data_IF_919502280869
#
_entry.id   IF_919502280869
#
_cell.length_a   1.000
_cell.length_b   1.000
_cell.length_c   1.000
_cell.angle_alpha   90.00
_cell.angle_beta   90.00
_cell.angle_gamma   90.00
#
_symmetry.space_group_name_H-M   'P 1'
#
loop_
_entity.id
_entity.type
_entity.pdbx_description
1 polymer ?
#
# COMPACT_ATOMS: atom_id res chain seq x y z
N UNK A 1 -32.30 4.93 18.33
CA UNK A 1 -31.63 5.50 17.46
C UNK A 1 -30.17 5.45 17.46
N UNK A 2 -29.51 4.54 16.84
CA UNK A 2 -28.24 4.39 16.20
C UNK A 2 -27.47 4.90 15.65
N UNK A 3 -26.69 5.79 16.22
CA UNK A 3 -25.69 6.28 15.07
C UNK A 3 -25.07 5.90 14.70
N UNK A 4 -25.08 5.27 13.11
CA UNK A 4 -24.21 4.85 12.57
C UNK A 4 -23.67 5.57 11.93
N UNK A 5 -22.73 5.61 12.24
CA UNK A 5 -21.06 6.87 11.82
C UNK A 5 -20.41 5.70 11.12
N UNK A 6 -20.77 5.28 9.82
CA UNK A 6 -19.94 5.04 8.64
C UNK A 6 -18.69 5.48 8.41
N UNK A 7 -18.23 5.72 9.07
CA UNK A 7 -16.46 6.70 8.62
C UNK A 7 -15.88 5.41 7.78
N UNK A 8 -15.93 6.16 6.40
CA UNK A 8 -14.65 5.28 5.60
C UNK A 8 -13.53 4.98 6.36
N UNK A 9 -13.15 3.66 7.01
CA UNK A 9 -11.81 3.56 7.48
C UNK A 9 -11.23 2.98 5.49
N UNK A 10 -10.48 3.82 5.22
CA UNK A 10 -9.47 3.92 4.56
C UNK A 10 -8.61 2.38 5.06
N UNK A 11 -8.86 1.03 4.61
CA UNK A 11 -8.71 -0.56 4.74
C UNK A 11 -7.30 -0.30 5.57
N UNK A 12 -7.64 -0.62 6.86
CA UNK A 12 -6.20 -0.74 7.95
C UNK A 12 -5.18 -0.97 7.36
N UNK A 13 -4.89 -1.68 5.84
CA UNK A 13 -3.69 -2.22 5.20
C UNK A 13 -2.77 -1.06 4.94
N UNK A 14 -3.54 -0.14 4.54
CA UNK A 14 -3.27 1.49 4.29
C UNK A 14 -2.47 2.21 5.67
N UNK A 15 -3.50 2.15 6.50
CA UNK A 15 -2.68 3.07 7.76
C UNK A 15 -1.73 1.96 8.32
N UNK A 16 -1.56 0.75 8.05
CA UNK A 16 -0.39 -0.54 8.52
C UNK A 16 0.77 -0.11 7.46
N UNK A 17 0.65 0.32 6.14
CA UNK A 17 1.46 0.29 5.23
C UNK A 17 2.50 1.48 5.65
N UNK A 18 1.89 2.72 5.60
CA UNK A 18 2.33 3.74 6.23
C UNK A 18 2.65 3.82 7.52
N UNK A 19 2.09 3.31 8.69
CA UNK A 19 2.92 3.27 10.15
C UNK A 19 4.32 2.27 10.41
N UNK A 20 3.82 0.70 8.92
CA UNK A 20 5.26 -0.11 9.31
C UNK A 20 6.13 0.51 8.62
N UNK A 21 6.25 1.15 7.80
CA UNK A 21 7.27 1.80 6.82
C UNK A 21 8.34 2.86 8.12
N UNK A 22 7.82 3.44 9.16
CA UNK A 22 8.80 3.83 9.69
C UNK A 22 9.02 3.13 11.48
N UNK A 23 8.08 2.02 11.74
CA UNK A 23 8.30 1.24 13.15
C UNK A 23 9.26 0.11 12.71
N UNK A 24 9.34 -0.58 11.47
CA UNK A 24 9.79 -2.03 11.31
C UNK A 24 11.39 -1.73 11.01
N UNK A 25 11.81 -0.88 11.96
CA UNK A 25 13.57 -0.40 11.34
C UNK A 25 13.97 -0.07 12.87
N UNK A 26 13.51 0.08 13.83
CA UNK A 26 13.72 0.41 15.25
C UNK A 26 13.73 -0.20 15.91
N UNK A 27 13.21 -1.91 16.13
CA UNK A 27 13.78 -2.99 17.07
C UNK A 27 13.72 -4.37 16.72
N UNK A 28 15.56 -4.46 16.38
CA UNK A 28 16.03 -5.52 16.77
C UNK A 28 17.16 -5.86 17.53
N UNK A 29 17.15 -5.72 18.61
CA UNK A 29 18.10 -6.78 19.26
C UNK A 29 17.57 -8.10 19.26
N UNK A 30 19.01 -8.89 20.01
CA UNK A 30 19.64 -10.21 19.05
C UNK A 30 18.58 -11.20 19.28
N UNK A 31 17.90 -11.86 18.32
CA UNK A 31 17.83 -13.46 18.29
C UNK A 31 18.10 -14.05 17.09
N UNK A 32 19.04 -14.86 17.26
CA UNK A 32 19.53 -15.47 16.15
C UNK A 32 18.97 -16.65 15.49
N UNK A 33 18.28 -16.98 14.07
CA UNK A 33 18.59 -18.15 13.32
C UNK A 33 17.82 -18.20 12.44
N UNK A 34 18.53 -18.55 11.11
CA UNK A 34 18.54 -19.34 10.14
C UNK A 34 18.48 -18.10 8.48
N UNK A 35 19.97 -17.99 8.76
CA UNK A 35 20.40 -17.76 7.36
C UNK A 35 20.06 -18.62 6.28
N UNK A 36 19.46 -17.98 4.78
CA UNK A 36 18.89 -18.60 3.65
C UNK A 36 20.23 -17.53 3.05
N UNK A 37 20.83 -18.26 2.17
CA UNK A 37 22.21 -17.21 1.56
C UNK A 37 21.29 -16.99 0.10
N UNK A 38 20.68 -15.78 -0.43
CA UNK A 38 20.73 -15.25 -1.40
C UNK A 38 22.36 -14.68 -1.15
N UNK A 39 22.74 -14.73 -2.46
CA UNK A 39 24.32 -14.33 -3.04
C UNK A 39 24.45 -12.89 -2.87
N UNK A 40 25.59 -12.57 -2.19
CA UNK A 40 25.75 -10.88 -2.09
C UNK A 40 25.83 -10.48 -0.99
N UNK A 41 27.01 -10.40 -0.17
CA UNK A 41 27.40 -10.39 1.24
C UNK A 41 25.90 -9.45 2.34
N UNK A 42 25.71 -10.44 3.11
CA UNK A 42 24.56 -10.27 4.25
C UNK A 42 24.94 -8.98 5.00
N UNK A 43 25.03 -7.73 4.57
CA UNK A 43 25.31 -6.83 5.14
C UNK A 43 24.15 -5.95 6.01
N UNK A 44 24.69 -6.12 7.74
CA UNK A 44 23.36 -5.37 8.04
C UNK A 44 23.67 -3.87 8.76
N UNK A 45 22.23 -3.74 8.06
CA UNK A 45 21.72 -2.21 7.66
C UNK A 45 21.29 -1.63 9.17
N UNK A 46 21.69 -0.30 9.25
CA UNK A 46 21.43 0.31 10.87
C UNK A 46 20.18 1.96 9.38
N UNK A 47 19.39 2.40 10.62
CA UNK A 47 18.73 3.73 10.50
C UNK A 47 19.27 4.90 11.53
N UNK A 48 19.82 5.64 10.91
CA UNK A 48 20.57 6.84 11.81
C UNK A 48 19.91 8.06 11.39
N UNK A 49 18.92 8.93 12.43
CA UNK A 49 18.87 10.15 11.40
C UNK A 49 17.18 10.03 10.44
N UNK A 50 16.72 9.23 10.01
CA UNK A 50 15.75 8.49 9.02
C UNK A 50 16.81 8.77 7.68
N UNK A 51 18.06 7.99 7.77
CA UNK A 51 18.70 7.45 6.58
C UNK A 51 18.81 6.15 6.95
N UNK A 52 19.35 5.30 5.73
CA UNK A 52 19.85 4.08 5.58
C UNK A 52 21.12 3.83 5.61
N UNK A 53 22.00 3.09 6.43
CA UNK A 53 23.49 3.11 6.61
C UNK A 53 23.92 1.59 6.17
N UNK A 54 24.92 0.71 5.92
CA UNK A 54 25.28 -0.43 6.25
C UNK A 54 26.15 -0.18 7.76
N UNK A 55 26.09 -1.36 8.35
CA UNK A 55 26.41 -1.21 9.73
C UNK A 55 28.08 -1.13 9.71
N UNK A 56 28.43 -0.12 10.46
CA UNK A 56 29.80 -0.09 10.61
C UNK A 56 30.34 1.38 9.57
N UNK A 57 29.53 1.70 8.63
CA UNK A 57 29.66 3.09 7.47
C UNK A 57 29.34 4.13 8.00
N UNK A 58 29.96 5.18 7.69
CA UNK A 58 29.42 6.31 8.56
C UNK A 58 28.88 7.71 6.95
N UNK A 59 29.08 6.96 5.82
CA UNK A 59 28.13 7.51 4.35
C UNK A 59 26.75 6.71 4.48
N UNK A 60 25.80 7.39 4.22
CA UNK A 60 24.76 7.25 3.58
C UNK A 60 24.58 6.08 2.95
N UNK A 61 24.01 4.75 2.67
CA UNK A 61 23.84 3.83 1.78
C UNK A 61 23.37 3.47 0.78
N UNK A 62 23.85 3.63 -0.37
CA UNK A 62 23.35 4.07 -1.78
C UNK A 62 23.30 2.39 -2.54
N UNK A 63 22.09 2.02 -3.36
CA UNK A 63 21.91 0.17 -3.81
C UNK A 63 20.76 -0.17 -3.65
N UNK A 64 20.84 -1.42 -3.49
CA UNK A 64 19.44 -2.77 -4.04
C UNK A 64 19.24 -3.40 -2.54
N UNK A 65 18.35 -3.42 -2.07
CA UNK A 65 18.23 -3.84 -0.40
C UNK A 65 16.75 -4.97 -0.65
N UNK A 66 17.38 -5.91 -0.32
CA UNK A 66 16.49 -7.71 -0.49
C UNK A 66 16.42 -7.96 1.12
N UNK A 67 14.98 -7.93 1.30
CA UNK A 67 15.11 -8.55 2.87
C UNK A 67 13.86 -9.69 3.03
N UNK A 68 13.66 -10.33 4.10
CA UNK A 68 12.52 -11.41 4.16
C UNK A 68 12.58 -10.95 5.48
N UNK A 69 11.04 -10.96 5.64
CA UNK A 69 10.18 -10.73 7.14
C UNK A 69 9.00 -11.74 6.81
N UNK A 70 9.00 -12.40 8.15
CA UNK A 70 7.80 -13.38 7.98
C UNK A 70 7.35 -14.24 6.91
N UNK A 71 8.04 -14.83 6.11
CA UNK A 71 8.05 -15.45 4.51
C UNK A 71 7.67 -14.40 3.34
N UNK A 72 7.94 -12.99 3.86
CA UNK A 72 7.90 -12.31 2.65
C UNK A 72 9.23 -11.68 2.33
N UNK A 73 9.31 -11.20 0.77
CA UNK A 73 10.61 -10.90 0.54
C UNK A 73 10.28 -9.49 0.17
N UNK A 74 10.88 -8.50 0.61
CA UNK A 74 11.15 -6.76 0.36
C UNK A 74 12.35 -6.15 -0.45
N UNK A 75 11.44 -5.94 -1.40
CA UNK A 75 12.86 -5.09 -2.39
C UNK A 75 12.35 -3.88 -2.64
N UNK A 76 13.68 -2.98 -2.31
CA UNK A 76 13.82 -1.73 -2.82
C UNK A 76 14.92 -1.24 -2.81
N UNK A 77 15.17 0.12 -3.65
CA UNK A 77 15.92 1.35 -3.96
C UNK A 77 16.71 1.63 -3.07
N UNK A 78 18.30 1.97 -2.66
CA UNK A 78 18.12 3.17 -1.93
C UNK A 78 19.41 4.48 -2.66
N UNK A 79 18.89 5.72 -2.39
CA UNK A 79 20.21 6.07 -2.96
C UNK A 79 20.49 7.46 -1.80
N UNK A 80 21.53 7.40 -1.53
CA UNK A 80 22.26 8.65 -0.52
C UNK A 80 21.11 8.33 1.02
N UNK A 81 20.83 7.03 1.31
CA UNK A 81 20.55 6.77 2.70
C UNK A 81 18.54 6.59 2.12
N UNK A 82 18.32 6.94 1.67
CA UNK A 82 16.73 7.26 1.29
C UNK A 82 16.33 6.42 0.30
N UNK A 83 15.12 5.61 0.77
CA UNK A 83 14.46 4.29 -0.21
C UNK A 83 14.03 5.08 -1.53
N UNK A 84 14.39 4.55 -2.51
CA UNK A 84 14.17 5.74 -3.86
C UNK A 84 13.94 4.32 -4.96
N UNK A 85 13.43 4.72 -5.95
CA UNK A 85 13.04 4.12 -7.24
C UNK A 85 11.37 2.67 -6.84
N UNK A 86 11.80 1.60 -7.66
CA UNK A 86 10.70 0.33 -7.71
C UNK A 86 10.91 -0.05 -6.07
N UNK A 87 9.71 -0.25 -5.37
CA UNK A 87 9.47 -0.86 -4.26
C UNK A 87 9.01 -2.18 -4.41
N UNK A 88 8.71 -3.62 -4.09
CA UNK A 88 7.43 -4.25 -3.77
C UNK A 88 8.28 -5.19 -2.89
N UNK A 89 6.86 -5.89 -2.06
CA UNK A 89 6.57 -6.89 -1.39
C UNK A 89 5.72 -8.38 -2.31
N UNK A 90 6.53 -9.39 -1.96
CA UNK A 90 6.35 -10.67 -2.67
C UNK A 90 6.18 -11.95 -1.49
N UNK A 91 5.27 -13.06 -1.62
CA UNK A 91 5.60 -14.58 -1.33
C UNK A 91 7.14 -15.02 -1.66
N UNK A 92 7.75 -15.64 -0.81
CA UNK A 92 8.80 -16.68 -1.22
C UNK A 92 8.24 -17.40 -3.03
N UNK A 93 7.39 -17.66 -3.16
CA UNK A 93 7.15 -18.44 -4.94
C UNK A 93 6.84 -16.85 -5.38
N UNK A 94 6.85 -15.90 -5.69
CA UNK A 94 7.54 -15.00 -6.15
C UNK A 94 5.51 -13.81 -6.74
N UNK A 95 5.03 -14.44 -5.76
CA UNK A 95 3.64 -13.51 -5.93
C UNK A 95 3.24 -12.51 -5.44
N UNK A 96 3.77 -11.11 -5.94
CA UNK A 96 3.38 -9.68 -5.19
C UNK A 96 1.93 -9.68 -4.46
N UNK A 97 2.59 -9.36 -3.78
CA UNK A 97 1.15 -8.34 -2.96
C UNK A 97 1.24 -7.34 -2.54
N UNK A 98 2.51 -6.73 -2.79
CA UNK A 98 2.14 -5.03 -3.56
C UNK A 98 3.40 -4.55 -4.15
N UNK A 99 3.32 -3.80 -5.09
CA UNK A 99 4.14 -2.78 -6.40
C UNK A 99 4.35 -1.36 -6.44
N UNK A 100 5.01 -0.75 -6.37
CA UNK A 100 5.12 0.83 -6.87
C UNK A 100 6.07 1.52 -6.78
N UNK A 101 6.20 2.93 -6.50
CA UNK A 101 7.55 3.81 -6.53
C UNK A 101 7.98 4.47 -5.51
N UNK A 102 8.79 4.59 -4.89
CA UNK A 102 9.18 5.39 -3.51
C UNK A 102 10.11 6.37 -4.59
N UNK A 103 9.96 7.73 -3.78
CA UNK A 103 11.26 9.02 -4.60
C UNK A 103 11.45 9.34 -2.73
N UNK A 104 12.82 9.18 -2.50
CA UNK A 104 12.99 10.15 -0.88
C UNK A 104 12.57 9.55 0.02
N UNK A 105 12.19 8.35 0.26
CA UNK A 105 11.15 7.35 1.25
C UNK A 105 9.53 7.49 1.40
N UNK A 106 9.41 8.24 0.05
CA UNK A 106 7.62 8.97 -0.21
C UNK A 106 7.05 8.15 -1.31
N UNK A 107 5.87 7.54 -1.13
CA UNK A 107 5.17 7.07 -2.46
C UNK A 107 4.86 7.81 -3.54
N UNK A 108 5.15 7.26 -4.66
CA UNK A 108 4.65 8.51 -5.91
C UNK A 108 4.57 7.12 -7.02
N UNK A 109 3.62 8.04 -7.73
CA UNK A 109 3.50 7.26 -9.02
C UNK A 109 2.27 5.86 -8.74
N UNK A 110 2.59 5.02 -9.87
CA UNK A 110 1.27 4.01 -10.03
C UNK A 110 1.40 3.36 -8.24
N UNK A 111 0.62 2.20 -7.92
CA UNK A 111 0.94 1.56 -6.72
C UNK A 111 -0.28 0.04 -7.11
N UNK A 112 0.23 -0.51 -6.97
CA UNK A 112 -0.90 -2.33 -7.20
C UNK A 112 -0.78 -3.16 -6.26
N UNK A 113 -1.79 -3.38 -5.55
CA UNK A 113 -1.73 -4.46 -4.15
C UNK A 113 -2.33 -5.71 -5.02
N UNK A 114 -2.22 -6.62 -4.47
CA UNK A 114 -3.07 -7.86 -5.05
C UNK A 114 -2.62 -8.68 -3.43
N UNK A 115 -4.14 -9.73 -3.90
CA UNK A 115 -5.10 -10.42 -2.98
C UNK A 115 -3.65 -11.45 -2.56
N UNK A 116 -3.71 -12.62 -1.87
CA UNK A 116 -2.73 -13.36 -1.74
C UNK A 116 -2.62 -14.84 -2.92
N UNK A 117 -4.03 -14.80 -3.80
CA UNK A 117 -3.84 -15.73 -4.37
C UNK A 117 -3.37 -14.90 -6.23
N UNK A 118 -2.98 -13.31 -5.85
CA UNK A 118 -1.75 -12.75 -6.76
C UNK A 118 -2.90 -12.29 -7.71
N UNK A 119 -4.47 -12.32 -7.25
CA UNK A 119 -5.06 -10.91 -8.47
C UNK A 119 -5.00 -9.54 -8.17
N UNK A 120 -5.03 -8.48 -8.76
CA UNK A 120 -5.09 -7.65 -8.57
C UNK A 120 -6.00 -7.16 -7.40
N UNK A 121 -6.16 -6.65 -6.43
CA UNK A 121 -7.06 -5.78 -5.38
C UNK A 121 -7.32 -4.86 -5.57
N UNK A 122 -6.01 -3.80 -5.82
CA UNK A 122 -6.20 -2.61 -6.07
C UNK A 122 -5.32 -1.75 -6.77
N UNK A 123 -5.53 -0.64 -7.55
CA UNK A 123 -4.89 0.18 -8.24
C UNK A 123 -4.82 1.78 -8.16
N UNK A 124 -4.12 2.57 -7.97
CA UNK A 124 -4.30 3.81 -7.82
C UNK A 124 -2.80 4.67 -7.45
N UNK A 125 -2.48 6.09 -7.61
CA UNK A 125 -1.40 6.55 -7.75
C UNK A 125 -1.73 7.76 -6.29
N UNK A 126 0.39 7.57 -5.85
CA UNK A 126 0.56 8.65 -4.89
C UNK A 126 1.41 9.73 -5.43
N UNK A 127 1.15 10.71 -5.00
CA UNK A 127 1.97 12.34 -4.63
C UNK A 127 2.58 12.67 -2.98
N UNK A 128 3.84 12.24 -3.15
CA UNK A 128 4.41 12.17 -1.68
C UNK A 128 3.47 11.64 -0.27
N UNK A 129 3.28 10.84 -0.71
CA UNK A 129 2.55 9.58 0.07
C UNK A 129 1.11 9.86 0.46
N UNK A 130 0.27 10.38 -0.44
CA UNK A 130 -0.81 11.06 -0.55
C UNK A 130 -1.78 10.11 -1.93
N UNK A 131 -2.54 9.53 -1.62
CA UNK A 131 -3.08 9.01 -2.73
C UNK A 131 -3.97 10.34 -3.84
N UNK A 132 -3.88 10.15 -5.15
CA UNK A 132 -3.94 11.12 -5.81
C UNK A 132 -4.84 10.28 -7.03
N UNK A 133 -5.94 10.94 -7.48
CA UNK A 133 -6.14 10.81 -8.96
C UNK A 133 -7.46 9.29 -8.81
N UNK A 134 -7.59 9.25 -10.05
CA UNK A 134 -8.49 7.63 -9.50
C UNK A 134 -7.78 6.18 -9.25
N UNK A 135 -8.62 5.64 -8.36
CA UNK A 135 -8.50 4.47 -8.00
C UNK A 135 -9.22 3.75 -8.02
N UNK A 136 -9.44 2.41 -8.20
CA UNK A 136 -9.54 1.48 -8.64
C UNK A 136 -9.19 0.47 -7.65
N UNK A 137 -10.28 -0.33 -6.81
CA UNK A 137 -10.80 -1.88 -6.20
C UNK A 137 -11.50 -2.76 -6.76
N UNK A 138 -10.61 -3.96 -6.62
CA UNK A 138 -11.56 -5.28 -7.29
C UNK A 138 -11.83 -6.42 -6.05
N UNK A 139 -13.10 -7.01 -6.73
CA UNK A 139 -13.07 -8.32 -6.41
C UNK A 139 -12.49 -9.17 -6.49
N UNK A 140 -12.53 -10.60 -5.74
CA UNK A 140 -11.08 -11.51 -6.16
C UNK A 140 -12.18 -12.21 -7.58
N UNK A 141 -12.92 -11.95 -7.90
CA UNK A 141 -13.44 -12.67 -9.04
C UNK A 141 -13.00 -11.31 -10.43
N UNK A 142 -12.18 -10.43 -10.14
CA UNK A 142 -11.89 -9.35 -10.92
C UNK A 142 -12.77 -8.27 -11.27
N UNK A 143 -14.13 -8.38 -10.67
CA UNK A 143 -14.78 -7.50 -11.01
C UNK A 143 -14.28 -6.37 -10.53
N UNK A 144 -14.82 -5.02 -10.63
CA UNK A 144 -14.92 -3.85 -9.99
C UNK A 144 -15.85 -3.79 -8.66
N UNK A 145 -15.12 -3.41 -7.37
CA UNK A 145 -15.80 -3.58 -6.07
C UNK A 145 -15.89 -1.87 -6.43
N UNK A 146 -14.85 -0.86 -6.24
CA UNK A 146 -15.73 0.81 -5.76
C UNK A 146 -14.24 0.79 -7.01
N UNK A 147 -15.15 2.50 -6.98
CA UNK A 147 -14.32 3.49 -7.55
C UNK A 147 -14.32 4.80 -7.05
N UNK A 148 -12.72 5.68 -7.03
CA UNK A 148 -13.18 7.08 -6.87
C UNK A 148 -11.88 8.07 -6.86
N UNK A 149 -12.05 8.86 -6.75
CA UNK A 149 -10.65 9.79 -6.77
C UNK A 149 -10.55 10.59 -5.82
N UNK A 150 -8.96 10.30 -5.28
CA UNK A 150 -8.51 11.00 -4.48
C UNK A 150 -7.92 12.60 -4.74
N UNK A 151 -8.35 13.60 -4.30
CA UNK A 151 -7.18 14.67 -4.35
C UNK A 151 -6.19 14.99 -3.14
N UNK A 152 -5.17 15.37 -3.30
CA UNK A 152 -4.40 15.55 -1.99
C UNK A 152 -4.72 14.36 -1.07
N UNK A 153 -4.62 13.20 -0.74
CA UNK A 153 -4.90 12.41 0.14
C UNK A 153 -6.24 12.25 0.97
N UNK A 154 -7.64 13.19 -0.22
CA UNK A 154 -8.81 12.86 0.35
C UNK A 154 -9.62 12.45 -0.87
N UNK A 155 -10.74 11.82 -0.44
CA UNK A 155 -11.72 11.23 -1.17
C UNK A 155 -12.44 13.10 -1.71
N UNK A 156 -12.52 12.70 -3.01
CA UNK A 156 -13.30 13.71 -4.11
C UNK A 156 -14.18 13.45 -5.18
N UNK A 157 -15.35 13.68 -5.37
CA UNK A 157 -15.90 13.83 -6.42
C UNK A 157 -17.05 12.57 -6.16
N UNK A 158 -16.79 11.79 -7.29
CA UNK A 158 -17.84 10.49 -7.47
C UNK A 158 -17.43 9.61 -6.93
N UNK A 159 -17.79 8.87 -6.34
CA UNK A 159 -17.21 7.39 -5.95
C UNK A 159 -18.61 6.28 -5.87
N UNK A 160 -18.09 5.38 -6.35
CA UNK A 160 -19.27 4.23 -6.90
C UNK A 160 -18.82 3.02 -6.22
N UNK A 161 -19.40 2.02 -5.96
CA UNK A 161 -19.95 0.85 -5.31
C UNK A 161 -20.53 0.01 -6.28
N UNK A 162 -20.04 -0.95 -6.60
CA UNK A 162 -20.54 -2.67 -7.13
C UNK A 162 -20.75 -3.50 -6.27
N UNK A 163 -21.87 -4.66 -6.63
CA UNK A 163 -22.18 -5.83 -6.03
C UNK A 163 -20.86 -6.76 -6.63
N UNK A 164 -20.89 -8.30 -6.30
CA UNK A 164 -20.15 -9.17 -7.25
C UNK A 164 -20.68 -9.28 -8.71
N UNK A 165 -22.09 -8.92 -8.63
CA UNK A 165 -22.45 -9.16 -10.22
C UNK A 165 -21.83 -7.87 -11.08
N UNK A 166 -21.62 -7.03 -10.32
CA UNK A 166 -21.02 -6.16 -11.52
C UNK A 166 -22.22 -4.51 -11.57
N UNK A 167 -23.17 -5.07 -10.98
CA UNK A 167 -24.49 -3.79 -10.53
C UNK A 167 -23.86 -3.04 -9.44
N UNK A 168 -24.48 -1.44 -10.12
CA UNK A 168 -23.90 -0.53 -9.05
C UNK A 168 -24.89 -0.74 -7.85
N UNK A 169 -24.80 -0.21 -6.72
CA UNK A 169 -25.45 -0.68 -5.44
C UNK A 169 -25.05 0.84 -4.51
N UNK A 170 -24.24 1.69 -4.62
CA UNK A 170 -23.79 2.77 -4.08
C UNK A 170 -23.09 4.20 -4.46
N UNK A 171 -23.77 5.19 -4.88
CA UNK A 171 -23.12 5.99 -4.97
C UNK A 171 -22.85 7.24 -3.94
N UNK A 172 -21.63 7.73 -3.94
CA UNK A 172 -21.41 8.83 -2.69
C UNK A 172 -20.17 10.02 -3.52
N UNK A 173 -20.70 11.16 -3.19
CA UNK A 173 -20.13 12.34 -3.60
C UNK A 173 -19.32 13.19 -2.39
N UNK A 174 -18.06 13.10 -2.50
CA UNK A 174 -17.53 13.61 -1.46
C UNK A 174 -16.92 15.10 -2.06
N UNK A 175 -16.72 15.73 -0.96
CA UNK A 175 -16.02 16.94 -1.45
C UNK A 175 -14.92 17.61 0.08
N UNK A 176 -13.75 17.49 0.02
CA UNK A 176 -12.48 17.58 0.62
C UNK A 176 -12.55 16.20 1.44
N UNK A 177 -12.99 15.17 1.58
CA UNK A 177 -13.25 13.74 2.30
C UNK A 177 -14.45 13.64 3.25
N UNK A 178 -15.48 14.08 2.91
CA UNK A 178 -16.65 14.47 3.79
C UNK A 178 -17.36 13.91 2.70
N UNK A 179 -18.72 13.65 3.18
CA UNK A 179 -19.82 12.79 2.34
C UNK A 179 -20.63 14.17 2.12
N UNK A 180 -21.20 14.25 0.88
CA UNK A 180 -21.57 15.80 0.82
C UNK A 180 -23.10 14.82 0.51
N UNK A 181 -23.22 13.97 -0.43
CA UNK A 181 -24.60 12.64 -0.58
C UNK A 181 -24.60 11.42 -0.97
N UNK A 182 -25.39 10.45 -0.69
CA UNK A 182 -25.04 9.25 -1.10
C UNK A 182 -26.55 8.89 -1.83
N UNK A 183 -26.56 7.97 -2.42
CA UNK A 183 -27.39 7.12 -3.38
C UNK A 183 -27.13 5.91 -3.46
N UNK A 184 -28.68 4.95 -2.61
CA UNK A 184 -28.25 3.55 -2.84
C UNK A 184 -29.09 2.90 -3.92
N UNK A 185 -28.87 2.23 -5.02
CA UNK A 185 -29.37 1.55 -6.11
C UNK A 185 -29.70 0.39 -5.28
N UNK A 186 -31.11 -0.10 -5.25
CA UNK A 186 -31.68 -1.31 -5.15
C UNK A 186 -32.32 -2.16 -6.28
N UNK A 187 -31.42 -3.17 -6.41
CA UNK A 187 -32.24 -4.14 -7.35
C UNK A 187 -33.49 -4.14 -7.40
N UNK A 188 -34.61 -4.07 -8.52
CA UNK A 188 -35.88 -4.43 -8.44
C UNK A 188 -36.12 -6.03 -8.08
N UNK A 189 -36.84 -5.72 -6.97
CA UNK A 189 -37.07 -7.54 -6.51
C UNK A 189 -38.11 -7.83 -7.83
N UNK A 190 -37.71 -8.54 -8.31
CA UNK A 190 -38.86 -9.92 -8.94
C UNK A 190 -39.56 -10.29 -8.60
N UNK A 191 -41.30 -9.95 -8.31
CA UNK A 191 -42.10 -10.79 -7.41
C UNK A 191 -42.04 -12.08 -8.58
#
# INVERSE_FOLDING_TARGET
MEDATYGYKVPLLFIIISVLFVSAVVIIAPIVSSVHTIDEASFRIVVRSGLIYKLGEESPYTGHIVDTLESKIIKYDVVNGLKHGEFSISTLEGNFSVCGFVEKNKNVGSWKYFYDDGRLESVGSFIDDKPQGNWIWYYKSGKVKSEGNYLSGKAEGRWVKYDERGNMNLMIYYSNGEIVSEVKFSLPQFI
#
